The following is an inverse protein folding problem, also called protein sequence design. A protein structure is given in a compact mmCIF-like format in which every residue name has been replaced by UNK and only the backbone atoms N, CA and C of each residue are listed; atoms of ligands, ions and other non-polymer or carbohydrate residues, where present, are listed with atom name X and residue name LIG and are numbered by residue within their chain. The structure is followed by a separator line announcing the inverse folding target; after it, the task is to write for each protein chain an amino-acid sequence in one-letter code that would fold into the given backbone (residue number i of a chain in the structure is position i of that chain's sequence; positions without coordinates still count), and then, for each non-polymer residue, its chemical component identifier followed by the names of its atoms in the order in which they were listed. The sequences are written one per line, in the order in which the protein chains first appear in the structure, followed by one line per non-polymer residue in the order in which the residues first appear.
data_IF_873732742145
#
_entry.id   IF_873732742145
#
_cell.length_a   1.000
_cell.length_b   1.000
_cell.length_c   1.000
_cell.angle_alpha   90.00
_cell.angle_beta   90.00
_cell.angle_gamma   90.00
#
_symmetry.space_group_name_H-M   'P 1'
#
loop_
_entity.id
_entity.type
_entity.pdbx_description
1 polymer ?
#
# COMPACT_ATOMS: atom_id res chain seq x y z
N UNK A 1 13.90 6.82 -19.20
CA UNK A 1 14.05 6.04 -18.40
C UNK A 1 15.18 6.03 -16.93
N UNK A 2 14.37 6.38 -15.58
CA UNK A 2 15.26 6.44 -14.67
C UNK A 2 15.37 5.30 -13.86
N UNK A 3 16.37 5.25 -13.02
CA UNK A 3 17.52 4.04 -12.60
C UNK A 3 16.14 3.12 -11.81
N UNK A 4 15.15 3.49 -11.30
CA UNK A 4 14.55 2.38 -10.72
C UNK A 4 13.28 1.73 -11.49
N UNK A 5 13.32 2.14 -13.09
CA UNK A 5 12.82 1.85 -13.95
C UNK A 5 13.43 0.57 -15.07
N UNK A 6 14.84 1.18 -14.32
CA UNK A 6 15.98 0.02 -14.90
C UNK A 6 16.29 -1.00 -14.59
N UNK A 7 16.20 -0.92 -12.87
CA UNK A 7 16.11 -2.10 -11.90
C UNK A 7 15.33 -2.63 -12.00
N UNK A 8 13.83 -2.34 -12.29
CA UNK A 8 12.92 -3.50 -11.95
C UNK A 8 12.72 -4.03 -13.79
N UNK A 9 12.79 -3.38 -14.17
CA UNK A 9 13.28 -4.08 -16.02
C UNK A 9 14.28 -5.92 -16.10
N UNK A 10 15.23 -5.23 -15.25
CA UNK A 10 16.42 -6.09 -15.29
C UNK A 10 16.36 -7.46 -14.19
N UNK A 11 15.32 -7.36 -13.18
CA UNK A 11 14.95 -7.96 -12.37
C UNK A 11 14.11 -9.11 -12.72
N UNK A 12 13.39 -9.31 -13.63
CA UNK A 12 12.15 -10.05 -14.11
C UNK A 12 11.30 -9.64 -13.35
N UNK A 13 10.76 -8.62 -12.12
CA UNK A 13 9.98 -8.53 -11.14
C UNK A 13 8.45 -8.17 -12.38
N UNK A 14 7.52 -8.93 -12.33
CA UNK A 14 6.18 -8.92 -12.99
C UNK A 14 5.65 -8.47 -11.45
N UNK A 15 5.12 -7.65 -12.06
CA UNK A 15 4.31 -6.31 -10.99
C UNK A 15 2.96 -6.61 -11.94
N UNK A 16 1.37 -7.22 -11.43
CA UNK A 16 0.40 -7.61 -11.68
C UNK A 16 -0.33 -6.36 -10.65
N UNK A 17 -1.33 -5.64 -11.27
CA UNK A 17 -1.80 -5.22 -10.93
C UNK A 17 -3.27 -5.67 -10.33
N UNK A 18 -3.62 -6.47 -9.67
CA UNK A 18 -4.57 -7.38 -9.45
C UNK A 18 -5.64 -6.74 -8.59
N UNK A 19 -5.98 -6.22 -7.60
CA UNK A 19 -7.22 -5.43 -7.23
C UNK A 19 -7.02 -3.61 -7.14
N UNK A 20 -8.49 -2.94 -7.78
CA UNK A 20 -8.25 -1.83 -7.32
C UNK A 20 -9.41 -1.71 -6.71
N UNK A 21 -9.46 -1.23 -5.35
CA UNK A 21 -10.37 -1.22 -4.28
C UNK A 21 -10.99 0.47 -4.74
N UNK A 22 -12.61 0.44 -4.49
CA UNK A 22 -13.33 1.32 -4.20
C UNK A 22 -13.87 1.79 -2.84
N UNK A 23 -13.43 2.18 -2.20
CA UNK A 23 -13.71 2.16 -0.56
C UNK A 23 -14.31 3.84 -0.36
N UNK A 24 -15.62 3.68 0.63
CA UNK A 24 -15.87 4.69 0.82
C UNK A 24 -16.60 4.92 2.77
N UNK A 25 -16.77 5.62 3.28
CA UNK A 25 -17.00 5.29 4.78
C UNK A 25 -15.46 5.00 5.41
N UNK A 26 -16.18 4.52 6.52
CA UNK A 26 -15.06 3.65 7.56
C UNK A 26 -14.85 2.50 7.04
N UNK A 27 -13.12 1.87 7.40
CA UNK A 27 -13.11 -0.06 6.49
C UNK A 27 -12.22 0.31 7.33
N UNK A 28 -11.81 -1.31 7.32
CA UNK A 28 -10.16 -1.84 7.70
C UNK A 28 -10.15 -3.31 6.82
N UNK A 29 -9.15 -3.21 6.32
CA UNK A 29 -9.34 -4.58 5.39
C UNK A 29 -7.15 -4.68 5.92
N UNK A 30 -7.35 -6.20 6.81
CA UNK A 30 -6.18 -6.46 6.76
C UNK A 30 -5.53 -7.57 6.01
N UNK A 31 -4.58 -7.52 5.44
CA UNK A 31 -3.22 -8.41 4.60
C UNK A 31 -2.53 -9.57 5.55
N UNK A 32 -3.07 -10.71 5.17
CA UNK A 32 -1.80 -11.26 5.76
C UNK A 32 -0.58 -11.02 4.84
N UNK A 33 0.59 -11.85 5.69
CA UNK A 33 1.99 -11.98 4.76
C UNK A 33 2.05 -12.78 3.43
N UNK A 34 2.38 -12.01 2.67
CA UNK A 34 2.87 -12.79 1.50
C UNK A 34 4.15 -13.61 1.22
N UNK A 35 3.76 -14.88 0.68
CA UNK A 35 5.36 -15.79 0.30
C UNK A 35 6.39 -14.96 0.55
N UNK A 36 7.68 -16.06 0.58
CA UNK A 36 8.66 -15.23 0.62
C UNK A 36 9.29 -15.03 -0.77
N UNK A 37 9.78 -13.83 -1.31
CA UNK A 37 9.81 -12.92 -2.12
C UNK A 37 8.95 -12.47 -3.07
N UNK A 38 8.33 -12.06 -2.50
CA UNK A 38 6.62 -11.30 -3.10
C UNK A 38 6.76 -10.24 -2.25
N UNK A 39 6.70 -9.12 -2.71
CA UNK A 39 6.69 -7.35 -2.15
C UNK A 39 4.84 -7.12 -2.66
N UNK A 40 4.31 -6.51 -1.06
CA UNK A 40 3.20 -5.78 -1.33
C UNK A 40 3.48 -4.41 -2.02
N UNK A 41 2.49 -3.77 -2.41
CA UNK A 41 2.68 -2.58 -2.71
C UNK A 41 0.83 -1.57 -3.03
N UNK A 42 1.07 -0.68 -2.62
CA UNK A 42 -0.42 0.17 -2.55
C UNK A 42 0.15 1.31 -3.19
N UNK A 43 -0.62 1.87 -4.59
CA UNK A 43 -0.97 3.12 -4.70
C UNK A 43 -2.41 4.08 -4.55
N UNK A 44 -2.51 5.04 -3.90
CA UNK A 44 -3.75 5.86 -4.09
C UNK A 44 -3.75 6.50 -4.93
N UNK A 45 -5.34 6.19 -5.80
CA UNK A 45 -5.21 7.26 -7.04
C UNK A 45 -5.82 7.92 -6.74
N UNK A 46 -7.24 7.79 -5.12
CA UNK A 46 -7.22 9.15 -5.22
C UNK A 46 -8.10 9.12 -3.28
N UNK A 47 -8.04 9.84 -2.81
CA UNK A 47 -8.50 10.18 -1.68
C UNK A 47 -7.39 10.17 -0.48
N UNK A 48 -7.83 9.53 0.70
CA UNK A 48 -6.92 9.62 1.60
C UNK A 48 -7.21 8.30 2.73
N UNK A 49 -5.60 7.41 3.21
CA UNK A 49 -6.02 6.22 3.72
C UNK A 49 -5.42 5.89 5.21
N UNK A 50 -5.18 5.16 5.82
CA UNK A 50 -3.78 5.04 7.00
C UNK A 50 -3.73 3.06 6.38
N UNK A 51 -2.33 3.33 6.78
CA UNK A 51 -1.52 2.07 6.72
C UNK A 51 -1.12 1.74 7.64
N UNK A 52 -1.19 0.38 8.95
CA UNK A 52 0.11 -0.29 9.78
C UNK A 52 0.64 -1.39 9.33
N UNK A 53 1.71 -0.93 9.28
CA UNK A 53 2.52 -2.04 9.20
C UNK A 53 2.40 -3.08 10.11
N UNK A 54 3.22 -4.46 10.10
CA UNK A 54 2.75 -5.21 11.41
C UNK A 54 3.86 -4.77 12.75
N UNK A 55 4.76 -4.32 12.52
CA UNK A 55 5.31 -3.48 13.74
C UNK A 55 4.22 -2.46 14.28
N UNK A 56 3.78 -1.43 13.80
CA UNK A 56 2.52 -1.62 14.62
C UNK A 56 2.60 0.26 14.20
N UNK A 57 3.45 0.30 13.13
CA UNK A 57 3.90 1.94 12.94
C UNK A 57 2.69 2.39 11.95
N UNK A 58 2.48 3.01 11.79
CA UNK A 58 1.35 4.19 11.31
C UNK A 58 1.65 4.73 10.29
N UNK A 59 1.24 4.80 8.85
CA UNK A 59 1.35 5.65 7.62
C UNK A 59 0.10 6.54 7.35
N UNK A 60 0.06 7.46 6.91
CA UNK A 60 -0.64 8.27 6.80
C UNK A 60 -0.72 8.53 5.38
N UNK A 61 -1.62 8.20 4.53
CA UNK A 61 -1.61 8.09 2.91
C UNK A 61 -2.81 9.14 2.16
N UNK A 62 -2.09 9.47 1.43
CA UNK A 62 -2.87 10.38 0.29
C UNK A 62 -3.08 10.80 -0.96
N UNK A 63 -3.57 10.74 -2.00
CA UNK A 63 -3.53 10.87 -3.49
C UNK A 63 -2.31 10.70 -3.93
N UNK A 64 -1.47 10.13 -5.06
CA UNK A 64 -0.20 9.45 -5.66
C UNK A 64 0.39 9.11 -4.56
N UNK A 65 0.11 8.43 -3.21
CA UNK A 65 0.86 7.90 -2.54
C UNK A 65 1.41 6.68 -2.81
N UNK A 66 2.80 6.08 -2.63
CA UNK A 66 2.74 4.75 -3.56
C UNK A 66 3.96 3.90 -2.30
N UNK A 67 3.25 3.11 -1.40
CA UNK A 67 4.03 2.11 -0.86
C UNK A 67 4.50 1.07 -1.25
N UNK A 68 5.72 0.91 -0.59
CA UNK A 68 6.06 -0.38 -0.96
C UNK A 68 6.31 -1.15 0.64
N UNK A 69 5.92 -2.87 0.72
CA UNK A 69 6.32 -3.42 1.42
C UNK A 69 7.51 -4.28 0.90
N UNK A 70 8.81 -4.56 1.02
CA UNK A 70 9.42 -5.54 0.19
C UNK A 70 9.55 -6.63 0.63
N UNK A 71 9.31 -7.06 1.68
CA UNK A 71 8.90 -8.44 2.72
C UNK A 71 7.42 -9.16 2.53
N UNK A 72 6.92 -8.22 1.82
CA UNK A 72 5.32 -8.82 1.92
C UNK A 72 4.86 -8.96 3.24
N UNK A 73 4.70 -7.93 3.69
CA UNK A 73 4.60 -8.28 5.44
C UNK A 73 3.48 -7.95 5.82
N UNK A 74 2.54 -8.46 6.48
CA UNK A 74 1.58 -8.14 6.73
C UNK A 74 1.19 -6.65 7.63
N UNK A 75 0.15 -6.48 6.92
CA UNK A 75 -0.27 -5.37 7.40
C UNK A 75 -2.26 -4.78 7.23
N UNK A 76 -2.37 -3.12 7.66
CA UNK A 76 -4.04 -3.11 7.36
C UNK A 76 -4.30 -1.68 6.63
N UNK A 77 -4.77 -1.99 6.02
CA UNK A 77 -5.59 -0.36 5.39
C UNK A 77 -6.46 -0.53 6.13
N UNK A 78 -6.72 1.07 6.07
CA UNK A 78 -7.97 1.45 7.42
C UNK A 78 -8.69 3.01 7.08
N UNK A 79 -9.52 3.20 6.75
CA UNK A 79 -10.02 4.47 6.56
C UNK A 79 -9.17 5.78 7.26
N UNK A 80 -9.20 6.84 6.60
CA UNK A 80 -8.80 8.33 6.92
C UNK A 80 -9.36 8.75 7.97
N UNK A 81 -8.32 8.75 9.38
CA UNK A 81 -8.41 9.17 10.97
C UNK A 81 -9.44 10.63 9.98
N UNK A 82 -10.79 10.30 11.04
CA UNK A 82 -12.15 11.69 10.73
C UNK A 82 -11.58 13.11 10.97
N UNK A 83 -11.03 14.26 10.75
CA UNK A 83 -10.87 14.91 10.84
C UNK A 83 -11.58 16.00 12.18
N UNK A 84 -11.52 15.78 13.24
CA UNK A 84 -12.92 16.57 14.00
C UNK A 84 -12.36 17.69 13.99
N UNK A 85 -13.64 17.90 12.72
CA UNK A 85 -13.86 19.44 12.85
C UNK A 85 -14.67 20.16 14.48
N UNK A 86 -13.53 20.86 14.76
CA UNK A 86 -13.57 21.70 16.23
C UNK A 86 -14.87 22.59 15.98
#
# INVERSE_FOLDING_TARGET
MDALSQLLSLGRSHVELDLRCLLDGAFAMPHAPLPPGEAAFHLLLAGSCRLRTADGRMLQLAEGDFVLLPGGDAHDLLDAAAVRSR
#
